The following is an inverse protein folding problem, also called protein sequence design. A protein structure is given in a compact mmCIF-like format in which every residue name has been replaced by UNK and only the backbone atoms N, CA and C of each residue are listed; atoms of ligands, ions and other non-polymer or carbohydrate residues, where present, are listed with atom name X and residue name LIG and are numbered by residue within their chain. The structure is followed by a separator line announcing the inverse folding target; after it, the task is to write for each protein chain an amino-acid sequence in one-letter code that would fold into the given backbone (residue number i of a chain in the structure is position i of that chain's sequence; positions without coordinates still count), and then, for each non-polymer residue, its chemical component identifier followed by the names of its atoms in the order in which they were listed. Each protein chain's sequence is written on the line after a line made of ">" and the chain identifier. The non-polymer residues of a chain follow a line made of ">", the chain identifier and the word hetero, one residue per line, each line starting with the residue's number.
data_IF_589437699506
#
_entry.id   IF_589437699506
#
_cell.length_a   1.000
_cell.length_b   1.000
_cell.length_c   1.000
_cell.angle_alpha   90.00
_cell.angle_beta   90.00
_cell.angle_gamma   90.00
#
_symmetry.space_group_name_H-M   'P 1'
#
loop_
_entity.id
_entity.type
_entity.pdbx_description
1 polymer ?
#
# COMPACT_ATOMS: atom_id res chain seq x y z
N UNK A 1 73.81 -2.62 16.80
CA UNK A 1 73.12 -2.23 15.85
C UNK A 1 72.73 -0.79 15.89
N UNK A 2 73.01 -0.48 14.72
CA UNK A 2 72.61 1.49 14.67
C UNK A 2 71.06 1.91 14.62
N UNK A 3 71.00 2.60 15.45
CA UNK A 3 70.17 3.46 15.71
C UNK A 3 69.11 3.70 14.53
N UNK A 4 69.22 3.81 13.50
CA UNK A 4 69.13 4.20 12.04
C UNK A 4 68.43 2.69 11.32
N UNK A 5 69.26 2.22 11.45
CA UNK A 5 68.42 0.63 11.18
C UNK A 5 66.71 0.15 11.91
N UNK A 6 66.79 0.53 12.89
CA UNK A 6 65.50 0.15 13.85
C UNK A 6 65.22 1.04 13.37
N UNK A 7 65.00 2.46 13.26
CA UNK A 7 64.05 3.46 13.32
C UNK A 7 63.29 3.05 11.58
N UNK A 8 64.35 2.65 10.07
CA UNK A 8 63.48 2.52 9.03
C UNK A 8 62.87 1.09 9.47
N UNK A 9 63.06 0.00 10.06
CA UNK A 9 61.99 -1.08 10.07
C UNK A 9 60.87 -0.79 10.78
N UNK A 10 61.22 0.32 11.83
CA UNK A 10 59.96 0.39 12.46
C UNK A 10 58.88 1.31 11.48
N UNK A 11 59.73 2.21 10.14
CA UNK A 11 58.80 3.50 9.53
C UNK A 11 58.31 2.22 8.36
N UNK A 12 59.00 1.03 7.91
CA UNK A 12 58.40 -0.32 7.36
C UNK A 12 57.32 -0.69 7.72
N UNK A 13 57.68 -0.88 9.31
CA UNK A 13 56.23 -1.63 9.91
C UNK A 13 54.77 -0.66 10.20
N UNK A 14 55.31 0.40 10.19
CA UNK A 14 53.89 2.10 10.20
C UNK A 14 53.53 2.01 8.88
N UNK A 15 54.62 2.26 7.54
CA UNK A 15 53.94 2.30 6.52
C UNK A 15 53.05 1.00 6.03
N UNK A 16 53.35 -0.61 5.86
CA UNK A 16 52.68 -1.44 5.85
C UNK A 16 51.26 -1.64 6.60
N UNK A 17 51.30 -1.09 7.88
CA UNK A 17 49.89 -0.72 8.95
C UNK A 17 49.07 -0.03 8.21
N UNK A 18 49.79 1.26 7.87
CA UNK A 18 49.36 2.27 7.10
C UNK A 18 48.53 1.93 5.60
N UNK A 19 49.00 1.19 5.22
CA UNK A 19 48.35 0.69 3.52
C UNK A 19 47.75 -0.40 3.67
N UNK A 20 47.82 -1.43 4.28
CA UNK A 20 46.40 -1.86 5.13
C UNK A 20 45.14 -0.99 5.91
N UNK A 21 45.58 -0.65 6.69
CA UNK A 21 44.43 0.55 7.06
C UNK A 21 43.63 1.28 5.73
N UNK A 22 44.37 1.59 4.97
CA UNK A 22 44.14 2.54 3.88
C UNK A 22 43.10 1.29 2.44
N UNK A 23 43.52 0.06 2.72
CA UNK A 23 42.98 -0.56 1.42
C UNK A 23 41.64 -1.18 2.43
N UNK A 24 41.51 -1.42 3.37
CA UNK A 24 40.22 -1.72 4.53
C UNK A 24 39.34 -0.47 4.16
N UNK A 25 39.91 0.80 4.56
CA UNK A 25 38.84 1.80 4.38
C UNK A 25 38.32 1.62 3.18
N UNK A 26 39.15 2.12 2.00
CA UNK A 26 38.89 1.78 0.51
C UNK A 26 37.27 0.92 0.23
N UNK A 27 37.90 -0.35 0.65
CA UNK A 27 36.75 -1.67 0.56
C UNK A 27 35.49 -0.98 1.35
N UNK A 28 35.51 -0.76 2.57
CA UNK A 28 33.88 -0.16 3.32
C UNK A 28 33.72 0.92 2.92
N UNK A 29 34.28 2.10 2.27
CA UNK A 29 33.54 3.25 1.21
C UNK A 29 33.17 2.74 0.15
N UNK A 30 33.71 1.60 -0.52
CA UNK A 30 32.47 0.94 -1.95
C UNK A 30 31.56 -0.19 -1.90
N UNK A 31 31.82 -0.39 -0.46
CA UNK A 31 30.39 -1.28 0.32
C UNK A 31 29.37 -0.56 0.54
N UNK A 32 29.54 0.67 1.76
CA UNK A 32 28.24 1.78 1.72
C UNK A 32 28.05 2.77 0.90
N UNK A 33 28.80 2.79 -0.56
CA UNK A 33 28.50 3.54 -1.72
C UNK A 33 27.92 2.75 -2.59
N UNK A 34 27.44 1.19 -2.56
CA UNK A 34 26.42 0.28 -3.04
C UNK A 34 25.58 0.05 -2.13
N UNK A 35 25.37 0.38 -0.82
CA UNK A 35 24.66 0.46 0.04
C UNK A 35 23.71 1.75 -0.40
N UNK A 36 24.47 2.74 -0.38
CA UNK A 36 23.42 3.80 -0.34
C UNK A 36 22.55 4.01 -1.81
N UNK A 37 23.39 3.26 -3.02
CA UNK A 37 22.81 3.51 -4.34
C UNK A 37 21.05 2.31 -4.14
N UNK A 38 21.57 1.22 -3.70
CA UNK A 38 20.35 0.08 -2.90
C UNK A 38 19.30 0.84 -2.55
N UNK A 39 19.06 1.66 -0.87
CA UNK A 39 18.71 2.61 -0.70
C UNK A 39 17.66 2.99 -1.16
N UNK A 40 18.37 4.30 -2.16
CA UNK A 40 18.00 4.77 -2.91
C UNK A 40 17.35 4.15 -4.31
N UNK A 41 17.26 3.18 -4.11
CA UNK A 41 16.56 2.70 -5.69
C UNK A 41 15.33 2.04 -5.00
N UNK A 42 15.87 1.45 -3.45
CA UNK A 42 14.62 1.03 -2.52
C UNK A 42 13.08 2.18 -2.56
N UNK A 43 13.68 3.39 -2.09
CA UNK A 43 12.78 4.52 -1.94
C UNK A 43 12.21 4.54 -3.50
N UNK A 44 12.51 5.07 -4.66
CA UNK A 44 12.34 5.43 -5.98
C UNK A 44 10.94 3.89 -5.86
N UNK A 45 11.28 2.84 -5.50
CA UNK A 45 10.33 2.00 -5.77
C UNK A 45 9.44 1.69 -5.02
N UNK A 46 9.56 2.39 -3.56
CA UNK A 46 8.11 2.32 -2.56
C UNK A 46 6.99 3.38 -2.62
N UNK A 47 7.73 4.82 -3.89
CA UNK A 47 7.15 5.88 -4.23
C UNK A 47 6.20 4.94 -5.39
N UNK A 48 6.76 4.65 -6.18
CA UNK A 48 6.03 4.37 -7.21
C UNK A 48 4.83 3.35 -7.16
N UNK A 49 4.91 2.37 -5.61
CA UNK A 49 3.90 1.25 -5.18
C UNK A 49 3.38 1.97 -5.21
N UNK A 50 3.27 2.76 -3.91
CA UNK A 50 2.22 3.66 -3.32
C UNK A 50 1.28 4.97 -4.18
N UNK A 51 2.10 5.24 -4.99
CA UNK A 51 1.42 6.00 -7.17
C UNK A 51 0.35 4.91 -7.18
N UNK A 52 1.11 3.63 -7.13
CA UNK A 52 -0.14 2.76 -7.70
C UNK A 52 -1.28 1.96 -6.70
N UNK A 53 -0.79 2.19 -5.79
CA UNK A 53 -1.88 1.60 -4.33
C UNK A 53 -3.26 3.16 -4.60
N UNK A 54 -2.38 4.34 -4.41
CA UNK A 54 -3.49 5.46 -4.84
C UNK A 54 -4.62 5.25 -6.04
N UNK A 55 -4.14 5.12 -7.15
CA UNK A 55 -4.63 4.54 -8.56
C UNK A 55 -5.51 4.00 -8.41
N UNK A 56 -4.97 2.60 -7.53
CA UNK A 56 -6.07 1.32 -7.66
C UNK A 56 -7.15 1.49 -7.10
N UNK A 57 -6.61 2.47 -5.75
CA UNK A 57 -8.13 2.49 -5.02
C UNK A 57 -9.24 3.43 -5.66
N UNK A 58 -8.55 4.49 -6.33
CA UNK A 58 -8.93 5.74 -7.33
C UNK A 58 -10.41 4.78 -7.90
N UNK A 59 -9.49 3.74 -8.67
CA UNK A 59 -10.36 3.06 -9.87
C UNK A 59 -11.28 2.03 -9.25
N UNK A 60 -11.18 1.27 -8.32
CA UNK A 60 -11.89 0.57 -6.89
C UNK A 60 -13.04 1.68 -6.61
N UNK A 61 -13.05 2.71 -6.42
CA UNK A 61 -14.14 3.82 -5.71
C UNK A 61 -14.60 4.14 -6.74
N UNK A 62 -14.21 4.36 -8.27
CA UNK A 62 -14.82 4.75 -9.38
C UNK A 62 -15.97 3.74 -9.91
N UNK A 63 -15.38 2.29 -9.56
CA UNK A 63 -15.93 0.95 -9.82
C UNK A 63 -17.33 0.71 -9.11
N UNK A 64 -16.95 1.10 -8.19
CA UNK A 64 -18.20 0.94 -6.62
C UNK A 64 -19.29 1.76 -7.01
N UNK A 65 -18.90 3.38 -7.32
CA UNK A 65 -19.89 4.04 -7.70
C UNK A 65 -20.56 3.69 -8.72
N UNK A 66 -19.93 3.15 -9.96
CA UNK A 66 -20.61 3.13 -11.08
C UNK A 66 -21.42 1.70 -10.87
N UNK A 67 -21.04 0.55 -10.23
CA UNK A 67 -21.75 -0.49 -9.98
C UNK A 67 -23.13 -0.08 -9.19
N UNK A 68 -22.66 0.82 -7.99
CA UNK A 68 -24.06 1.26 -7.47
C UNK A 68 -24.83 2.33 -7.75
N UNK A 69 -24.79 2.97 -8.85
CA UNK A 69 -25.41 4.21 -9.81
C UNK A 69 -26.53 3.61 -9.67
N UNK A 70 -27.33 2.71 -9.97
CA UNK A 70 -28.78 2.13 -10.48
C UNK A 70 -29.59 1.61 -8.87
N UNK A 71 -28.40 1.54 -8.09
CA UNK A 71 -29.08 1.03 -6.97
C UNK A 71 -30.03 1.89 -6.25
N UNK A 72 -31.31 1.68 -5.54
CA UNK A 72 -32.49 2.29 -4.54
C UNK A 72 -31.66 2.28 -3.44
N UNK A 73 -31.67 3.52 -2.94
CA UNK A 73 -31.32 3.64 -1.39
C UNK A 73 -32.33 3.76 -0.56
N UNK A 74 -32.93 2.85 0.18
CA UNK A 74 -34.48 3.47 1.08
C UNK A 74 -33.81 3.38 2.55
N UNK A 75 -34.27 4.58 3.05
CA UNK A 75 -33.72 5.09 4.36
C UNK A 75 -35.01 5.40 5.44
N UNK A 76 -34.62 5.20 6.66
CA UNK A 76 -35.85 5.65 7.60
C UNK A 76 -37.13 4.28 7.55
N UNK A 77 -36.85 3.28 6.85
CA UNK A 77 -37.70 2.14 7.09
C UNK A 77 -37.63 1.73 8.47
N UNK A 78 -38.26 1.30 9.59
CA UNK A 78 -38.25 0.95 10.74
C UNK A 78 -37.42 -0.58 10.55
N UNK A 79 -36.76 -0.88 11.14
CA UNK A 79 -36.26 -2.01 11.42
C UNK A 79 -36.82 -2.97 12.73
N UNK A 80 -37.60 -4.77 12.13
CA UNK A 80 -37.45 -5.23 13.14
C UNK A 80 -36.77 -6.57 13.46
N UNK A 81 -37.11 -7.31 14.48
CA UNK A 81 -36.18 -8.67 14.86
C UNK A 81 -35.73 -9.54 13.89
N UNK A 82 -36.96 -10.07 13.41
CA UNK A 82 -37.23 -10.90 12.54
C UNK A 82 -38.26 -10.00 11.11
N UNK A 83 -37.65 -9.71 10.19
CA UNK A 83 -38.27 -8.85 9.36
C UNK A 83 -37.77 -9.15 7.85
N UNK A 84 -38.72 -9.35 7.44
CA UNK A 84 -38.81 -9.90 5.70
C UNK A 84 -38.56 -8.34 4.82
N UNK A 85 -36.92 -7.88 4.78
CA UNK A 85 -36.45 -7.06 4.25
C UNK A 85 -37.03 -6.60 3.07
N UNK A 86 -37.21 -7.37 1.81
CA UNK A 86 -37.50 -7.38 0.78
C UNK A 86 -39.42 -6.73 1.04
N UNK A 87 -39.93 -8.13 1.36
CA UNK A 87 -41.33 -7.51 1.30
C UNK A 87 -41.56 -5.95 1.89
N UNK A 88 -41.08 -5.22 2.95
CA UNK A 88 -41.45 -4.39 3.59
C UNK A 88 -40.70 -3.20 2.74
N UNK A 89 -39.66 -3.50 1.61
CA UNK A 89 -39.75 -2.29 0.42
C UNK A 89 -40.23 -2.28 -0.21
N UNK A 90 -41.05 -3.47 -0.71
CA UNK A 90 -41.37 -3.86 -1.98
C UNK A 90 -42.99 -3.06 -1.27
N UNK A 91 -43.28 -3.22 0.02
CA UNK A 91 -44.94 -2.97 0.05
C UNK A 91 -44.61 -1.14 0.75
N UNK A 92 -43.47 -1.10 0.74
CA UNK A 92 -43.06 0.80 0.61
C UNK A 92 -43.30 1.26 -0.75
N UNK A 93 -42.78 0.71 -1.74
CA UNK A 93 -42.89 0.75 -2.83
C UNK A 93 -43.93 1.15 -3.64
N UNK A 94 -45.21 -0.03 -3.14
CA UNK A 94 -46.65 0.15 -3.88
C UNK A 94 -47.44 1.04 -3.20
N UNK A 95 -46.88 0.97 -1.96
CA UNK A 95 -48.29 2.05 -0.71
C UNK A 95 -47.69 3.69 -0.74
N UNK A 96 -46.31 4.12 -0.76
CA UNK A 96 -45.68 5.39 -0.76
C UNK A 96 -45.14 5.85 -2.02
N UNK A 97 -44.97 4.84 -2.81
CA UNK A 97 -44.44 5.74 -4.41
C UNK A 97 -45.39 5.20 -5.40
N UNK A 98 -46.86 4.58 -4.74
CA UNK A 98 -47.41 4.49 -6.06
C UNK A 98 -47.26 3.29 -7.19
N UNK A 99 -46.48 2.90 -6.76
CA UNK A 99 -45.94 1.71 -8.55
C UNK A 99 -46.34 0.20 -7.75
N UNK A 100 -47.93 0.78 -8.88
CA UNK A 100 -48.62 -0.74 -8.89
C UNK A 100 -48.35 -2.35 -9.14
N UNK A 101 -48.37 -3.00 -8.38
CA UNK A 101 -47.72 -4.38 -8.68
C UNK A 101 -46.21 -4.42 -8.17
N UNK A 102 -46.02 -4.21 -7.70
CA UNK A 102 -44.12 -3.91 -7.15
C UNK A 102 -43.88 -5.34 -6.28
N UNK A 103 -44.81 -5.83 -5.92
CA UNK A 103 -44.88 -6.99 -4.73
C UNK A 103 -44.77 -8.14 -5.72
N UNK A 104 -45.61 -7.97 -7.25
CA UNK A 104 -45.47 -8.87 -7.99
C UNK A 104 -44.50 -9.13 -9.43
N UNK A 105 -44.45 -7.94 -9.58
CA UNK A 105 -43.47 -7.61 -10.93
C UNK A 105 -42.16 -7.34 -10.51
N UNK A 106 -41.80 -6.97 -9.31
CA UNK A 106 -40.35 -6.37 -9.15
C UNK A 106 -39.55 -7.42 -8.21
N UNK A 107 -38.29 -7.93 -8.76
CA UNK A 107 -37.31 -8.80 -7.61
C UNK A 107 -36.43 -7.88 -7.42
N UNK A 108 -36.25 -8.16 -5.97
CA UNK A 108 -35.08 -7.63 -4.85
C UNK A 108 -34.15 -8.36 -5.14
N UNK A 109 -32.95 -7.99 -5.15
CA UNK A 109 -31.61 -9.04 -4.97
C UNK A 109 -30.94 -8.29 -3.98
N UNK A 110 -31.02 -8.87 -2.99
CA UNK A 110 -29.46 -8.39 -1.85
C UNK A 110 -28.37 -8.62 -2.33
N UNK A 111 -27.41 -7.06 -2.14
CA UNK A 111 -26.35 -7.21 -2.71
C UNK A 111 -25.66 -7.99 -1.06
N UNK A 112 -24.86 -9.11 -1.43
CA UNK A 112 -23.86 -9.43 -0.55
C UNK A 112 -22.80 -9.07 -0.74
N UNK A 113 -22.34 -8.96 0.24
CA UNK A 113 -21.07 -8.10 0.75
C UNK A 113 -19.83 -8.95 0.22
#
# INVERSE_FOLDING_TARGET
>A
MNNFETRIKELEKACDFSGNMIENLTKKQSEFDSTLKSTSNLQSREDSVILQEHKLQAEITDLKCRSMRENLLFFKIPEEKEEQCDKKILEFIEKKLHVQNAQTEIKLHMAIE
#
